data_IF_415963373499
#
_entry.id   IF_415963373499
#
_cell.length_a   1.000
_cell.length_b   1.000
_cell.length_c   1.000
_cell.angle_alpha   90.00
_cell.angle_beta   90.00
_cell.angle_gamma   90.00
#
_symmetry.space_group_name_H-M   'P 1'
#
loop_
_entity.id
_entity.type
_entity.pdbx_description
1 polymer ?
#
# COMPACT_ATOMS: atom_id res chain seq x y z
N UNK A 1 18.42 -1.14 17.46
CA UNK A 1 17.26 -1.77 17.06
C UNK A 1 16.28 -1.07 16.49
N UNK A 2 15.18 -1.37 15.23
CA UNK A 2 14.33 -0.64 14.49
C UNK A 2 13.14 0.16 15.77
N UNK A 3 12.95 0.97 15.41
CA UNK A 3 11.64 2.08 16.50
C UNK A 3 10.57 2.08 15.86
N UNK A 4 10.70 1.09 15.01
CA UNK A 4 8.88 1.00 14.56
C UNK A 4 7.87 0.34 14.93
N UNK A 5 6.88 1.07 15.58
CA UNK A 5 5.82 0.67 16.20
C UNK A 5 4.93 -0.16 15.74
N UNK A 6 5.05 -0.55 14.66
CA UNK A 6 4.11 -0.95 13.60
C UNK A 6 4.31 -2.53 13.07
N UNK A 7 2.91 -2.90 12.98
CA UNK A 7 2.80 -4.40 12.86
C UNK A 7 3.52 -4.78 10.91
N UNK A 8 4.31 -5.63 11.30
CA UNK A 8 5.00 -5.98 9.45
C UNK A 8 4.11 -6.01 8.22
N UNK A 9 2.79 -6.65 8.84
CA UNK A 9 1.94 -7.14 8.10
C UNK A 9 0.74 -6.21 7.44
N UNK A 10 0.34 -5.08 8.60
CA UNK A 10 -0.11 -3.77 7.79
C UNK A 10 0.90 -2.76 7.19
N UNK A 11 -0.13 -2.01 6.30
CA UNK A 11 0.42 -0.58 5.75
C UNK A 11 0.50 0.13 7.36
N UNK A 12 1.94 0.83 6.92
CA UNK A 12 1.91 1.81 7.95
C UNK A 12 1.04 3.06 7.87
N UNK A 13 0.89 4.10 9.05
CA UNK A 13 -0.26 4.89 8.94
C UNK A 13 0.13 6.09 7.56
N UNK A 14 1.54 6.21 7.64
CA UNK A 14 2.03 7.70 6.67
C UNK A 14 1.62 7.34 5.51
N UNK A 15 1.84 5.67 5.05
CA UNK A 15 1.68 5.17 3.73
C UNK A 15 0.13 5.04 3.63
N UNK A 16 -0.58 4.91 4.20
CA UNK A 16 -2.04 4.57 4.10
C UNK A 16 -2.71 6.01 3.89
N UNK A 17 -2.46 7.23 4.91
CA UNK A 17 -2.78 8.67 4.17
C UNK A 17 -2.21 9.05 2.42
N UNK A 18 -0.80 8.76 2.37
CA UNK A 18 -0.78 8.77 0.93
C UNK A 18 -1.34 8.06 -0.05
N UNK A 19 -1.81 6.75 0.15
CA UNK A 19 -2.46 6.01 -0.98
C UNK A 19 -3.67 6.14 -0.69
N UNK A 20 -4.70 7.26 0.39
CA UNK A 20 -6.03 7.72 0.50
C UNK A 20 -5.93 8.78 -1.20
N UNK A 21 -4.69 9.49 -1.12
CA UNK A 21 -4.41 10.80 -1.76
C UNK A 21 -3.93 10.58 -3.22
N UNK A 22 -3.85 9.58 -3.18
CA UNK A 22 -3.40 8.77 -4.87
C UNK A 22 -4.94 7.92 -5.32
N UNK A 23 -6.03 8.06 -4.83
CA UNK A 23 -7.19 7.53 -4.88
C UNK A 23 -7.70 5.95 -4.69
N UNK A 24 -6.50 5.08 -3.58
CA UNK A 24 -7.24 4.12 -2.92
C UNK A 24 -8.30 4.37 -2.38
N UNK A 25 -9.18 3.22 -3.11
CA UNK A 25 -10.73 3.54 -2.40
C UNK A 25 -11.33 1.74 -2.31
N UNK A 26 -10.41 0.89 -1.78
CA UNK A 26 -11.24 -0.06 -2.01
C UNK A 26 -11.58 -0.14 -0.04
N UNK A 27 -12.69 -1.64 0.03
CA UNK A 27 -12.77 -2.03 1.58
C UNK A 27 -11.57 -2.67 2.00
N UNK A 28 -11.47 -2.14 2.94
CA UNK A 28 -10.32 -2.81 4.06
C UNK A 28 -10.52 -2.97 5.81
N UNK A 29 -10.29 -3.79 6.26
CA UNK A 29 -10.44 -4.28 7.45
C UNK A 29 -10.61 -3.47 8.85
N UNK A 30 -9.21 -2.67 8.71
CA UNK A 30 -8.78 -1.94 9.54
C UNK A 30 -9.08 -0.15 8.77
N UNK A 31 -8.94 0.69 10.09
CA UNK A 31 -8.83 1.97 9.48
C UNK A 31 -8.45 2.81 10.61
N UNK A 32 -8.18 4.34 10.90
CA UNK A 32 -8.02 5.23 11.85
C UNK A 32 -8.27 6.26 11.34
N UNK A 33 -9.17 6.84 12.74
CA UNK A 33 -9.42 8.18 12.72
C UNK A 33 -9.17 8.89 13.51
N UNK A 34 -8.24 10.27 12.67
CA UNK A 34 -7.44 11.01 12.56
C UNK A 34 -8.05 11.32 14.31
N UNK A 35 -9.60 11.96 14.52
CA UNK A 35 -10.23 12.05 15.54
C UNK A 35 -9.87 11.37 17.23
N UNK A 36 -10.14 9.92 17.00
CA UNK A 36 -9.89 9.58 18.10
C UNK A 36 -8.43 8.65 18.37
N UNK A 37 -7.36 9.06 17.09
CA UNK A 37 -6.12 8.61 17.36
C UNK A 37 -6.00 7.20 17.09
N UNK A 38 -6.93 6.39 16.88
CA UNK A 38 -7.06 4.80 17.48
C UNK A 38 -7.19 4.30 15.89
N UNK A 39 -6.32 2.97 15.97
CA UNK A 39 -6.55 1.89 14.56
C UNK A 39 -7.98 0.96 15.47
N UNK A 40 -9.11 1.39 14.55
CA UNK A 40 -10.45 0.43 14.59
C UNK A 40 -10.12 -0.94 13.56
N UNK A 41 -11.07 -2.23 13.87
CA UNK A 41 -11.72 -2.98 13.00
C UNK A 41 -12.65 -2.90 12.27
N UNK A 42 -13.51 -3.10 11.52
CA UNK A 42 -14.93 -3.36 10.92
C UNK A 42 -15.40 -4.46 11.47
N UNK A 43 -16.51 -3.93 11.87
CA UNK A 43 -17.45 -4.60 12.59
C UNK A 43 -18.66 -5.44 11.63
N UNK A 44 -19.28 -6.39 11.65
CA UNK A 44 -20.38 -6.70 11.17
C UNK A 44 -21.90 -6.32 11.60
N UNK A 45 -22.52 -6.88 11.17
CA UNK A 45 -23.96 -6.24 11.97
C UNK A 45 -24.41 -6.74 13.20
N UNK A 46 -23.47 -8.17 13.59
CA UNK A 46 -23.71 -8.45 15.21
C UNK A 46 -22.72 -7.39 15.89
N UNK A 47 -21.59 -7.10 15.33
CA UNK A 47 -20.32 -6.84 16.47
C UNK A 47 -19.25 -7.43 16.33
N UNK A 48 -19.45 -8.23 15.88
CA UNK A 48 -18.07 -9.39 15.16
C UNK A 48 -17.45 -8.75 14.73
N UNK A 49 -16.06 -9.05 14.52
CA UNK A 49 -14.86 -9.01 13.68
C UNK A 49 -15.00 -8.99 11.85
N UNK A 50 -15.57 -8.28 11.22
CA UNK A 50 -15.66 -7.93 9.63
C UNK A 50 -14.14 -7.89 8.80
N UNK A 51 -13.85 -9.25 8.02
CA UNK A 51 -12.76 -9.28 7.67
C UNK A 51 -12.79 -8.55 6.40
N UNK A 52 -14.22 -8.33 5.67
CA UNK A 52 -14.43 -7.82 4.32
C UNK A 52 -14.28 -6.81 4.39
N UNK A 53 -14.56 -5.84 5.51
CA UNK A 53 -14.79 -4.63 5.78
C UNK A 53 -15.28 -3.26 5.13
N UNK A 54 -14.78 -2.15 5.27
CA UNK A 54 -15.58 -0.80 4.09
C UNK A 54 -14.33 -0.19 4.24
N UNK A 55 -15.27 0.79 2.95
CA UNK A 55 -14.11 1.43 2.44
C UNK A 55 -14.17 2.39 3.40
N UNK A 56 -13.21 3.45 4.31
CA UNK A 56 -13.38 4.79 5.01
C UNK A 56 -12.68 5.56 4.49
N UNK A 57 -12.23 5.61 3.34
CA UNK A 57 -11.68 6.86 2.81
C UNK A 57 -12.60 7.86 2.07
N UNK A 58 -14.07 7.11 2.31
CA UNK A 58 -15.35 8.09 1.66
C UNK A 58 -15.36 8.94 2.81
N UNK A 59 -14.93 9.20 3.90
CA UNK A 59 -14.77 9.92 4.98
C UNK A 59 -14.10 10.92 5.18
N UNK A 60 -13.79 12.54 5.44
CA UNK A 60 -12.41 12.86 5.12
C UNK A 60 -11.49 12.86 5.88
N UNK A 61 -11.49 12.68 7.32
CA UNK A 61 -10.55 12.63 8.81
C UNK A 61 -10.48 10.92 8.54
N UNK A 62 -10.67 9.70 7.87
CA UNK A 62 -10.81 8.61 8.20
C UNK A 62 -9.89 8.15 7.29
N UNK A 63 -9.44 7.33 7.63
CA UNK A 63 -8.42 6.30 6.60
C UNK A 63 -8.68 4.88 6.52
N UNK A 64 -8.95 4.03 5.39
CA UNK A 64 -8.45 2.41 5.32
C UNK A 64 -7.23 2.38 5.34
N UNK A 65 -7.01 1.48 6.14
CA UNK A 65 -5.63 1.22 6.34
C UNK A 65 -5.46 -0.24 6.08
N UNK A 66 -4.96 -0.77 5.17
CA UNK A 66 -5.06 -1.87 3.81
C UNK A 66 -3.60 -2.77 4.25
N UNK A 67 -3.72 -4.04 4.46
CA UNK A 67 -2.63 -4.75 4.69
C UNK A 67 -1.58 -4.61 3.48
N UNK A 68 -0.15 -4.77 2.97
CA UNK A 68 0.38 -4.66 1.93
C UNK A 68 -0.06 -5.32 1.18
N UNK A 69 -0.69 -6.99 1.20
CA UNK A 69 -1.40 -7.71 -0.21
C UNK A 69 -2.38 -7.00 -0.93
N UNK A 70 -3.47 -6.13 -0.28
CA UNK A 70 -4.29 -5.63 -0.48
C UNK A 70 -3.76 -4.10 -1.38
N UNK A 71 -2.77 -3.37 -0.58
CA UNK A 71 -2.28 -1.98 -1.26
C UNK A 71 -1.70 -2.36 -2.55
N UNK A 72 -0.97 -3.55 -2.38
CA UNK A 72 -0.10 -4.34 -3.92
C UNK A 72 -1.24 -4.47 -5.15
N UNK A 73 -2.27 -5.42 -4.49
CA UNK A 73 -2.98 -5.62 -5.41
C UNK A 73 -4.13 -4.59 -6.05
N UNK A 74 -3.97 -3.76 -5.76
CA UNK A 74 -4.87 -2.91 -6.20
C UNK A 74 -3.76 -2.18 -6.89
N UNK A 75 -2.50 -1.59 -6.76
CA UNK A 75 -1.57 -1.57 -7.75
C UNK A 75 -0.85 -2.29 -8.85
N UNK A 76 -1.70 -3.43 -9.10
CA UNK A 76 -1.34 -4.73 -9.85
C UNK A 76 -2.88 -4.41 -10.70
N UNK A 77 -4.22 -4.24 -10.00
CA UNK A 77 -5.46 -3.83 -10.73
C UNK A 77 -5.23 -2.48 -11.64
N UNK A 78 -4.36 -1.05 -11.01
CA UNK A 78 -3.66 -0.46 -11.90
C UNK A 78 -2.98 -0.51 -12.82
N UNK A 79 -1.86 -2.17 -13.25
CA UNK A 79 -1.65 -2.04 -14.34
C UNK A 79 0.13 -2.00 -13.76
N UNK A 80 0.31 -1.63 -12.13
CA UNK A 80 1.48 -1.48 -11.50
C UNK A 80 2.19 -2.73 -11.96
N UNK A 81 2.98 -2.86 -11.99
CA UNK A 81 4.10 -4.24 -11.68
C UNK A 81 5.71 -3.75 -11.20
N UNK A 82 5.90 -4.83 -9.95
CA UNK A 82 7.33 -4.70 -9.38
C UNK A 82 8.06 -5.42 -9.16
N UNK A 83 9.23 -5.68 -9.75
CA UNK A 83 10.53 -5.93 -9.87
C UNK A 83 11.47 -6.24 -8.57
N UNK A 84 12.01 -7.22 -8.05
CA UNK A 84 13.03 -7.22 -6.86
C UNK A 84 14.08 -8.09 -8.34
N UNK A 85 15.24 -7.54 -8.32
CA UNK A 85 16.41 -8.38 -8.68
C UNK A 85 17.33 -8.17 -7.66
N UNK A 86 17.99 -9.06 -6.98
CA UNK A 86 19.23 -9.33 -6.04
C UNK A 86 20.48 -9.67 -6.91
N UNK A 87 21.27 -8.65 -6.99
CA UNK A 87 22.37 -9.23 -7.58
C UNK A 87 23.71 -9.31 -6.93
N UNK A 88 24.62 -9.86 -7.48
CA UNK A 88 26.11 -9.51 -6.35
C UNK A 88 26.75 -8.48 -5.73
N UNK A 89 26.00 -6.94 -6.75
CA UNK A 89 26.06 -6.26 -6.38
C UNK A 89 25.46 -5.33 -5.57
N UNK A 90 24.58 -6.01 -5.17
CA UNK A 90 23.34 -5.63 -4.14
C UNK A 90 21.88 -5.90 -4.86
N UNK A 91 20.60 -5.22 -4.30
CA UNK A 91 19.58 -6.05 -4.43
C UNK A 91 18.73 -4.04 -4.67
N UNK A 92 18.09 -4.66 -5.66
CA UNK A 92 17.27 -3.17 -6.31
C UNK A 92 15.49 -3.51 -6.56
N UNK A 93 15.17 -2.49 -6.46
CA UNK A 93 13.49 -2.58 -6.18
C UNK A 93 13.35 -1.62 -7.74
N UNK A 94 12.11 -2.40 -8.74
CA UNK A 94 11.89 -1.18 -9.92
C UNK A 94 10.14 -1.56 -9.68
N UNK A 95 9.51 -0.65 -9.75
CA UNK A 95 8.00 -0.21 -10.16
C UNK A 95 8.04 0.29 -11.29
N UNK A 96 7.06 -0.42 -12.18
CA UNK A 96 6.87 -0.18 -13.65
C UNK A 96 5.60 0.03 -13.86
N UNK A 97 4.72 0.83 -14.73
CA UNK A 97 3.65 0.84 -15.58
C UNK A 97 4.18 0.09 -17.23
N UNK A 98 3.71 -0.89 -17.47
CA UNK A 98 3.67 -1.24 -18.79
C UNK A 98 2.59 -0.34 -20.08
N UNK A 99 3.54 0.74 -20.54
CA UNK A 99 3.13 1.04 -21.20
C UNK A 99 2.79 0.31 -23.20
N UNK A 100 1.72 -0.21 -23.27
CA UNK A 100 1.60 -1.18 -24.62
C UNK A 100 2.04 -0.49 -25.26
N UNK A 101 3.07 0.36 -25.82
CA UNK A 101 2.91 0.91 -27.69
C UNK A 101 3.41 -0.38 -28.25
N UNK A 102 3.13 -0.86 -29.45
CA UNK A 102 3.61 -1.63 -30.41
C UNK A 102 3.96 -3.14 -30.38
N UNK A 103 3.21 -3.98 -29.29
CA UNK A 103 4.06 -5.06 -29.05
C UNK A 103 5.16 -5.25 -28.61
N UNK A 104 5.94 -4.24 -27.79
CA UNK A 104 6.77 -3.99 -27.05
C UNK A 104 6.34 -4.01 -25.75
N UNK A 105 6.68 -4.19 -24.60
CA UNK A 105 6.74 -3.89 -22.97
C UNK A 105 7.39 -2.57 -23.20
N UNK A 106 7.46 -1.82 -23.08
CA UNK A 106 8.60 -0.74 -22.13
C UNK A 106 7.89 -0.71 -20.97
N UNK A 107 9.25 -1.11 -19.74
CA UNK A 107 8.51 -0.50 -18.57
C UNK A 107 9.31 0.83 -18.41
N UNK A 108 8.61 1.91 -18.40
CA UNK A 108 8.95 2.98 -17.43
C UNK A 108 9.50 3.08 -16.18
N UNK A 109 11.11 2.68 -16.00
CA UNK A 109 11.33 2.35 -14.74
C UNK A 109 12.06 3.78 -14.36
N UNK A 110 11.08 4.01 -13.04
CA UNK A 110 11.10 4.87 -11.73
C UNK A 110 12.25 4.49 -11.03
N UNK A 111 13.64 4.80 -11.71
CA UNK A 111 15.07 4.12 -10.41
C UNK A 111 15.22 5.42 -9.53
N UNK A 112 14.78 5.25 -8.25
CA UNK A 112 15.78 5.38 -7.41
C UNK A 112 16.70 4.86 -6.68
N UNK A 113 18.07 5.29 -6.83
CA UNK A 113 19.37 4.34 -6.96
C UNK A 113 19.37 4.76 -5.66
N UNK A 114 19.20 3.92 -4.83
CA UNK A 114 19.47 3.78 -2.91
C UNK A 114 21.11 3.47 -3.33
N UNK A 115 21.80 4.82 -3.24
CA UNK A 115 23.73 4.87 -2.77
C UNK A 115 23.73 4.32 -1.34
N UNK A 116 24.16 3.17 -1.08
CA UNK A 116 24.81 2.78 0.11
C UNK A 116 26.23 3.74 0.31
N UNK A 117 26.24 4.54 1.82
CA UNK A 117 26.96 5.43 1.86
C UNK A 117 27.71 4.20 2.52
N UNK A 118 29.24 4.65 2.53
CA UNK A 118 29.93 3.75 2.44
C UNK A 118 30.63 4.64 3.97
#
# INVERSE_FOLDING_TARGET
MNTQKYTTWLVPLDIAKKLKEIGFNEHCPFSMDNYWSFVDCSKDGNGFFDLEGKNHNIYKDVYSIPTWEQALAWFRAKGYYGNLEATSKGTSAYIFYPEIRQRRILGVCLQRKLRRSS
#
